data_IF_131780945510
#
_entry.id   IF_131780945510
#
_cell.length_a   1.000
_cell.length_b   1.000
_cell.length_c   1.000
_cell.angle_alpha   90.00
_cell.angle_beta   90.00
_cell.angle_gamma   90.00
#
_symmetry.space_group_name_H-M   'P 1'
#
loop_
_entity.id
_entity.type
_entity.pdbx_description
1 polymer ?
#
# COMPACT_ATOMS: atom_id res chain seq x y z
N UNK A 1 9.47 59.07 -0.13
CA UNK A 1 10.46 59.86 0.69
C UNK A 1 11.05 58.69 1.90
N UNK A 2 11.93 58.20 1.72
CA UNK A 2 13.24 58.87 2.50
C UNK A 2 12.84 57.57 3.44
N UNK A 3 13.81 56.84 4.22
CA UNK A 3 15.02 56.55 4.44
C UNK A 3 14.86 56.10 5.77
N UNK A 4 15.89 54.90 6.44
CA UNK A 4 17.06 54.61 6.62
C UNK A 4 17.05 54.22 7.94
N UNK A 5 17.38 53.25 8.62
CA UNK A 5 18.97 52.60 8.70
C UNK A 5 18.95 51.55 9.13
N UNK A 6 19.52 50.37 9.42
CA UNK A 6 20.90 49.94 8.88
C UNK A 6 21.36 49.97 9.95
N UNK A 7 21.99 48.51 10.72
CA UNK A 7 23.38 48.16 11.13
C UNK A 7 23.21 48.32 12.62
N UNK A 8 23.53 47.37 13.49
CA UNK A 8 24.60 47.03 14.46
C UNK A 8 25.53 45.72 14.62
N UNK A 9 26.26 45.06 13.78
CA UNK A 9 27.50 44.25 13.87
C UNK A 9 28.12 44.11 15.48
N UNK A 10 28.37 43.18 16.84
CA UNK A 10 29.51 43.00 16.98
C UNK A 10 29.95 42.04 17.89
N UNK A 11 30.18 40.27 17.83
CA UNK A 11 31.42 40.19 17.72
C UNK A 11 31.98 40.94 19.27
N UNK A 12 32.35 39.59 20.27
CA UNK A 12 33.32 39.50 21.24
C UNK A 12 33.56 38.01 21.59
N UNK A 13 34.71 37.65 20.50
CA UNK A 13 35.80 36.84 20.91
C UNK A 13 36.57 37.39 22.40
N UNK A 14 36.71 36.11 23.43
CA UNK A 14 38.07 36.67 24.35
C UNK A 14 38.40 35.45 24.41
N UNK A 15 39.92 34.95 24.25
CA UNK A 15 40.48 33.84 24.38
C UNK A 15 41.13 34.18 25.92
N UNK A 16 41.42 33.30 26.67
CA UNK A 16 41.98 32.97 27.87
C UNK A 16 43.49 31.80 27.74
N UNK A 17 44.23 31.57 27.33
CA UNK A 17 45.43 31.12 27.78
C UNK A 17 45.79 31.16 29.07
N UNK A 18 46.42 30.62 29.72
CA UNK A 18 47.42 30.37 30.51
C UNK A 18 47.17 28.82 30.90
N UNK A 19 48.49 28.21 31.58
CA UNK A 19 50.03 28.20 31.21
C UNK A 19 50.44 27.32 32.58
N UNK A 20 51.06 26.60 32.27
CA UNK A 20 52.41 25.78 33.21
C UNK A 20 52.76 25.70 34.63
N UNK A 21 53.64 24.63 35.11
CA UNK A 21 54.10 24.21 36.16
C UNK A 21 54.28 22.79 36.30
N UNK A 22 54.81 22.13 36.13
CA UNK A 22 56.34 21.56 36.23
C UNK A 22 56.61 20.51 37.35
N UNK A 23 56.98 19.22 36.72
CA UNK A 23 57.08 17.85 37.29
C UNK A 23 58.55 18.11 38.77
N UNK A 24 58.16 17.11 39.43
CA UNK A 24 59.11 16.29 39.15
C UNK A 24 58.75 14.29 39.25
N UNK A 25 59.93 13.88 38.84
CA UNK A 25 60.42 12.28 38.71
C UNK A 25 60.65 11.71 40.16
N UNK A 26 59.99 10.48 40.53
CA UNK A 26 60.98 9.35 41.12
C UNK A 26 60.68 8.17 40.34
N UNK A 27 61.26 7.72 40.71
CA UNK A 27 61.53 5.59 39.58
C UNK A 27 61.01 5.00 40.67
N UNK A 28 60.82 3.78 39.56
CA UNK A 28 59.91 2.50 39.83
C UNK A 28 60.73 1.61 41.06
N UNK A 29 60.18 0.49 41.36
CA UNK A 29 60.94 -0.44 40.88
C UNK A 29 59.75 -1.96 40.70
N UNK A 30 60.55 -2.46 40.11
CA UNK A 30 60.09 -3.56 39.40
C UNK A 30 59.38 -4.58 39.88
N UNK A 31 58.62 -5.50 39.40
CA UNK A 31 58.14 -7.37 39.26
C UNK A 31 57.27 -7.44 40.35
N UNK A 32 56.02 -7.79 39.75
CA UNK A 32 55.61 -9.29 39.79
C UNK A 32 54.65 -9.55 38.87
N UNK A 33 54.89 -10.50 38.19
CA UNK A 33 53.20 -11.18 36.79
C UNK A 33 52.40 -11.98 37.71
N UNK A 34 51.56 -11.78 37.74
CA UNK A 34 50.06 -12.70 37.60
C UNK A 34 49.37 -12.17 36.88
N UNK A 35 49.04 -13.65 36.01
CA UNK A 35 48.23 -13.37 34.79
C UNK A 35 46.90 -13.01 35.18
N UNK A 36 46.08 -12.20 34.73
CA UNK A 36 44.82 -11.69 35.28
C UNK A 36 44.10 -12.17 33.60
N UNK A 37 43.37 -12.62 33.58
CA UNK A 37 42.16 -13.18 33.59
C UNK A 37 41.47 -12.09 32.62
N UNK A 38 41.78 -12.16 31.11
CA UNK A 38 40.92 -10.99 30.37
C UNK A 38 39.70 -11.79 29.78
N UNK A 39 38.63 -11.48 30.95
CA UNK A 39 37.36 -11.23 30.61
C UNK A 39 36.80 -10.14 29.48
N UNK A 40 36.84 -10.37 28.29
CA UNK A 40 36.34 -9.67 27.23
C UNK A 40 34.86 -9.34 27.99
N UNK A 41 34.60 -8.25 28.33
CA UNK A 41 32.89 -8.07 28.30
C UNK A 41 32.61 -7.96 27.49
N UNK A 42 32.02 -8.97 27.02
CA UNK A 42 30.56 -8.72 26.00
C UNK A 42 30.10 -7.17 25.77
N UNK A 43 30.30 -6.30 25.12
CA UNK A 43 29.24 -5.25 24.81
C UNK A 43 28.20 -5.92 24.85
N UNK A 44 27.07 -5.32 25.97
CA UNK A 44 25.84 -5.42 25.89
C UNK A 44 25.12 -5.99 24.33
N UNK A 45 24.74 -7.19 24.12
CA UNK A 45 24.10 -7.47 22.35
C UNK A 45 23.29 -6.51 22.15
N UNK A 46 23.42 -5.34 20.96
CA UNK A 46 22.39 -5.34 20.76
C UNK A 46 21.19 -5.56 20.03
N UNK A 47 19.92 -5.24 20.30
CA UNK A 47 18.66 -6.10 20.03
C UNK A 47 19.08 -6.39 18.54
N UNK A 48 18.81 -7.75 18.46
CA UNK A 48 18.55 -8.44 17.01
C UNK A 48 17.62 -7.87 16.56
N UNK A 49 16.85 -6.92 16.04
CA UNK A 49 16.16 -5.60 14.77
C UNK A 49 15.92 -6.38 13.45
N UNK A 50 15.13 -6.57 13.08
CA UNK A 50 14.65 -6.40 11.99
C UNK A 50 14.09 -5.49 11.68
N UNK A 51 14.20 -3.76 10.22
CA UNK A 51 13.25 -3.64 9.99
C UNK A 51 12.77 -3.36 8.42
N UNK A 52 11.16 -3.61 8.87
CA UNK A 52 9.95 -3.67 7.75
C UNK A 52 9.93 -2.63 7.21
N UNK A 53 9.91 -2.07 5.97
CA UNK A 53 9.22 -0.70 6.05
C UNK A 53 8.15 -0.69 5.43
N UNK A 54 6.92 0.50 5.79
CA UNK A 54 5.83 0.28 5.27
C UNK A 54 5.60 1.74 4.65
N UNK A 55 5.63 1.92 3.52
CA UNK A 55 5.42 2.50 2.29
C UNK A 55 3.82 2.99 2.05
N UNK A 56 3.72 3.70 2.98
CA UNK A 56 1.65 3.86 2.57
C UNK A 56 1.07 5.01 2.30
N UNK A 57 -0.18 5.22 1.85
CA UNK A 57 -0.74 6.76 2.06
C UNK A 57 -1.42 6.42 2.94
N UNK A 58 -0.78 6.95 4.65
CA UNK A 58 -1.14 7.00 5.23
C UNK A 58 -2.09 8.77 5.38
N UNK A 59 -2.00 9.72 4.55
CA UNK A 59 -2.71 11.02 4.33
C UNK A 59 -2.92 10.87 2.98
N UNK A 60 -3.80 12.26 2.42
CA UNK A 60 -4.14 12.55 0.99
C UNK A 60 -5.31 10.99 0.45
N UNK A 61 -5.53 11.24 -0.57
CA UNK A 61 -7.02 11.17 -1.33
C UNK A 61 -7.37 9.25 -1.17
N UNK A 62 -6.15 8.73 -1.02
CA UNK A 62 -6.08 7.02 -0.56
C UNK A 62 -5.72 7.01 0.80
N UNK A 63 -5.95 8.23 1.75
CA UNK A 63 -5.24 7.80 3.00
C UNK A 63 -6.25 6.67 3.72
N UNK A 64 -7.10 6.38 3.50
CA UNK A 64 -8.29 5.36 4.40
C UNK A 64 -7.50 4.04 3.73
N UNK A 65 -7.41 3.84 2.79
CA UNK A 65 -6.57 2.54 1.94
C UNK A 65 -5.82 2.35 2.63
N UNK A 66 -4.82 3.02 3.03
CA UNK A 66 -2.98 2.54 2.90
C UNK A 66 -3.46 2.23 4.38
N UNK A 67 -4.30 2.89 5.43
CA UNK A 67 -4.50 2.98 6.86
C UNK A 67 -4.86 1.42 6.80
N UNK A 68 -5.52 0.99 6.02
CA UNK A 68 -6.56 -0.62 6.56
C UNK A 68 -5.20 -1.07 5.85
N UNK A 69 -4.56 -1.54 4.24
CA UNK A 69 -3.40 -1.93 4.37
C UNK A 69 -2.20 -2.40 5.48
N UNK A 70 -1.72 -1.07 6.04
CA UNK A 70 -1.13 -0.93 7.49
C UNK A 70 -1.89 -1.92 8.05
N UNK A 71 -2.77 -1.50 8.51
CA UNK A 71 -3.38 -2.42 9.64
C UNK A 71 -3.35 -3.65 9.33
N UNK A 72 -3.73 -4.06 8.59
CA UNK A 72 -3.52 -5.59 8.21
C UNK A 72 -1.89 -6.57 8.64
N UNK A 73 -1.01 -5.32 7.87
CA UNK A 73 0.56 -5.95 8.12
C UNK A 73 0.82 -5.43 9.99
N UNK A 74 0.14 -4.79 10.88
CA UNK A 74 0.27 -4.51 11.94
C UNK A 74 -0.68 -5.63 12.80
N UNK A 75 -1.77 -6.17 11.99
CA UNK A 75 -2.35 -7.66 12.62
C UNK A 75 -1.29 -8.75 12.49
N UNK A 76 -1.10 -8.46 10.88
CA UNK A 76 0.31 -10.01 11.55
C UNK A 76 1.17 -9.90 12.25
N UNK A 77 2.27 -8.00 12.11
CA UNK A 77 3.29 -8.22 13.37
C UNK A 77 3.04 -8.73 14.94
N UNK A 78 1.51 -8.05 15.28
CA UNK A 78 1.27 -8.67 16.57
C UNK A 78 0.72 -10.12 16.78
N UNK A 79 0.69 -10.89 15.54
CA UNK A 79 1.04 -12.32 15.76
C UNK A 79 2.16 -13.00 15.43
N UNK A 80 2.68 -12.00 15.04
CA UNK A 80 4.63 -12.67 14.75
C UNK A 80 5.42 -11.78 14.88
N UNK A 81 5.69 -11.35 16.10
CA UNK A 81 6.19 -10.14 16.41
C UNK A 81 8.29 -10.71 16.11
N UNK A 82 8.25 -11.77 15.87
CA UNK A 82 9.53 -12.26 15.73
C UNK A 82 10.33 -13.43 14.47
N UNK A 83 11.26 -13.04 14.00
CA UNK A 83 11.46 -14.58 12.85
C UNK A 83 12.76 -14.67 13.22
N UNK A 84 13.24 -16.48 13.19
CA UNK A 84 14.37 -16.99 13.23
C UNK A 84 15.17 -16.95 11.75
N UNK A 85 16.23 -16.26 12.04
CA UNK A 85 17.72 -15.95 11.13
C UNK A 85 18.72 -16.66 11.74
N UNK A 86 19.04 -17.43 10.69
CA UNK A 86 20.45 -18.09 11.32
C UNK A 86 20.53 -19.01 12.23
N UNK A 87 19.36 -19.40 12.93
CA UNK A 87 19.33 -19.45 14.38
C UNK A 87 18.86 -18.69 15.37
N UNK A 88 18.78 -17.67 15.09
CA UNK A 88 18.97 -16.36 16.24
C UNK A 88 17.48 -15.56 15.97
N UNK A 89 16.80 -15.65 17.16
CA UNK A 89 15.58 -14.66 17.16
C UNK A 89 15.74 -12.88 16.85
N UNK A 90 15.24 -12.23 16.00
CA UNK A 90 14.86 -11.09 15.64
C UNK A 90 13.77 -10.57 16.00
N UNK A 91 13.75 -9.26 16.14
CA UNK A 91 12.44 -8.51 16.62
C UNK A 91 11.98 -7.86 15.09
N UNK A 92 10.99 -7.85 14.95
CA UNK A 92 10.39 -7.17 13.76
C UNK A 92 9.86 -5.98 13.56
N UNK A 93 10.81 -4.87 13.79
CA UNK A 93 10.08 -3.68 13.79
C UNK A 93 9.18 -3.22 12.11
N UNK A 94 8.00 -2.62 12.35
CA UNK A 94 7.41 -1.67 11.51
C UNK A 94 7.88 -0.18 11.25
N UNK A 95 8.61 -0.20 10.16
CA UNK A 95 8.98 1.32 10.02
C UNK A 95 8.05 2.24 8.85
N UNK A 96 7.05 2.53 9.28
CA UNK A 96 5.88 3.89 8.16
C UNK A 96 6.74 4.75 7.70
N UNK A 97 6.36 5.09 6.37
CA UNK A 97 6.49 6.53 5.41
C UNK A 97 5.60 6.78 4.95
N UNK A 98 4.99 7.62 5.09
CA UNK A 98 3.74 8.45 4.50
C UNK A 98 3.90 9.62 2.99
N UNK A 99 4.27 8.30 1.71
CA UNK A 99 3.96 8.78 1.15
C UNK A 99 2.89 9.97 0.44
N UNK A 100 1.87 10.13 0.97
CA UNK A 100 0.69 11.20 1.11
C UNK A 100 -0.69 11.05 -0.07
N UNK A 101 -0.41 9.84 -0.75
CA UNK A 101 -1.16 9.60 -2.01
C UNK A 101 -0.64 9.96 -3.13
N UNK A 102 0.70 10.56 -3.41
CA UNK A 102 1.17 11.43 -3.93
C UNK A 102 2.57 10.88 -4.55
N UNK A 103 2.76 10.80 -6.20
CA UNK A 103 3.76 10.50 -6.97
C UNK A 103 4.94 11.33 -6.41
N UNK A 104 4.43 13.05 -6.57
CA UNK A 104 5.48 14.12 -6.37
C UNK A 104 6.78 13.48 -4.83
N UNK A 105 6.00 12.97 -3.71
CA UNK A 105 6.24 12.93 -2.52
C UNK A 105 6.75 11.54 -2.21
N UNK A 106 6.49 10.54 -2.90
CA UNK A 106 6.99 9.14 -3.08
C UNK A 106 8.12 8.60 -3.04
N UNK A 107 8.98 9.57 -3.66
CA UNK A 107 10.46 9.75 -3.81
C UNK A 107 10.89 9.83 -2.06
N UNK A 108 10.43 11.24 -1.64
CA UNK A 108 10.80 11.33 -0.69
C UNK A 108 10.75 10.56 0.86
N UNK A 109 9.45 9.88 0.64
CA UNK A 109 9.11 8.93 1.62
C UNK A 109 9.78 7.74 1.65
N UNK A 110 10.22 7.20 0.52
CA UNK A 110 11.31 5.94 0.14
C UNK A 110 12.47 6.33 0.46
N UNK A 111 13.00 7.48 0.34
CA UNK A 111 14.71 8.00 0.66
C UNK A 111 14.59 7.88 1.94
N UNK A 112 13.34 8.31 2.83
CA UNK A 112 13.34 8.02 4.13
C UNK A 112 13.52 6.34 5.15
N UNK A 113 13.08 5.74 4.45
CA UNK A 113 12.84 4.53 4.45
C UNK A 113 14.10 3.70 3.82
N UNK A 114 15.37 4.09 3.12
CA UNK A 114 16.12 3.71 3.19
C UNK A 114 17.35 4.33 4.23
N UNK A 115 17.26 5.49 4.58
CA UNK A 115 18.19 5.98 5.57
C UNK A 115 17.80 5.79 6.83
N UNK A 116 16.73 4.42 7.05
CA UNK A 116 16.02 4.08 8.60
C UNK A 116 16.82 2.34 8.28
N UNK A 117 17.57 1.91 6.54
CA UNK A 117 17.79 0.55 6.66
C UNK A 117 16.84 -0.54 6.82
N UNK A 118 15.89 -0.33 6.13
CA UNK A 118 15.22 -1.10 6.14
C UNK A 118 15.62 -2.08 5.47
N UNK A 119 15.18 -3.63 5.48
CA UNK A 119 15.82 -5.33 4.73
C UNK A 119 14.78 -5.42 3.57
N UNK A 120 13.45 -4.99 4.08
CA UNK A 120 12.39 -4.57 2.72
C UNK A 120 11.51 -3.73 2.63
N UNK A 121 10.55 -3.60 2.25
CA UNK A 121 9.65 -2.57 1.99
C UNK A 121 8.36 -3.32 1.55
N UNK A 122 7.69 -2.70 2.46
CA UNK A 122 5.77 -3.56 2.32
C UNK A 122 5.32 -2.24 1.62
N UNK A 123 4.36 -2.27 0.29
CA UNK A 123 3.52 -1.68 -0.02
C UNK A 123 3.49 -1.04 -1.73
N UNK A 124 2.80 0.01 -2.03
CA UNK A 124 2.10 0.54 -1.38
C UNK A 124 0.45 0.71 -1.92
N UNK A 125 -0.64 1.03 -1.59
CA UNK A 125 -1.56 1.38 -1.65
C UNK A 125 -1.76 1.86 -3.05
N UNK A 126 -1.02 2.56 -3.87
CA UNK A 126 -1.14 3.08 -4.90
C UNK A 126 -0.19 3.35 -6.10
N UNK A 127 -0.51 2.64 -7.14
CA UNK A 127 0.52 2.70 -7.99
C UNK A 127 1.44 3.86 -8.73
N UNK A 128 0.48 4.88 -8.88
CA UNK A 128 1.62 6.22 -9.82
C UNK A 128 2.85 6.40 -8.07
N UNK A 129 2.38 6.01 -6.83
CA UNK A 129 3.50 6.40 -5.83
C UNK A 129 4.90 4.98 -5.84
N UNK A 130 4.02 3.83 -6.12
CA UNK A 130 4.97 2.80 -6.46
C UNK A 130 5.76 3.22 -7.57
N UNK A 131 5.16 3.51 -8.75
CA UNK A 131 6.39 4.16 -9.93
C UNK A 131 7.11 4.79 -9.84
N UNK A 132 6.85 6.04 -9.17
CA UNK A 132 7.36 7.23 -8.73
C UNK A 132 8.73 6.73 -8.00
N UNK A 133 8.53 5.94 -6.74
CA UNK A 133 9.21 5.39 -5.47
C UNK A 133 10.24 4.36 -6.36
N UNK A 134 10.03 3.82 -7.20
CA UNK A 134 10.65 2.38 -7.59
C UNK A 134 12.01 2.76 -7.86
N UNK A 135 11.97 3.69 -8.37
CA UNK A 135 14.24 3.87 -8.83
C UNK A 135 14.90 4.62 -7.53
N UNK A 136 14.00 4.40 -6.43
CA UNK A 136 14.54 5.22 -5.30
C UNK A 136 14.89 3.89 -4.76
N UNK A 137 14.17 2.60 -4.59
CA UNK A 137 14.49 1.55 -3.92
C UNK A 137 15.25 0.53 -4.73
N UNK A 138 15.13 0.49 -5.93
CA UNK A 138 16.44 -0.11 -6.96
C UNK A 138 18.02 0.51 -6.54
N UNK A 139 17.52 1.90 -6.68
CA UNK A 139 19.14 2.37 -6.64
C UNK A 139 19.91 2.33 -5.34
N UNK A 140 18.75 2.24 -4.01
CA UNK A 140 19.34 1.71 -2.83
C UNK A 140 19.58 0.19 -2.71
N UNK A 141 19.17 -0.88 -3.85
CA UNK A 141 18.96 -2.29 -3.76
C UNK A 141 18.07 -2.69 -2.36
N UNK A 142 16.86 -1.80 -1.77
CA UNK A 142 16.37 -2.45 -1.41
C UNK A 142 14.91 -2.94 -1.98
N UNK A 143 14.29 -4.19 -1.69
CA UNK A 143 13.46 -5.17 -2.38
C UNK A 143 12.47 -4.48 -1.27
N UNK A 144 11.17 -4.09 -2.45
CA UNK A 144 9.90 -3.53 -2.14
C UNK A 144 8.80 -4.91 -2.81
N UNK A 145 7.85 -4.99 -2.32
CA UNK A 145 6.74 -5.73 -2.00
C UNK A 145 5.35 -4.61 -2.43
N UNK A 146 4.73 -4.70 -3.53
CA UNK A 146 3.96 -4.53 -3.87
C UNK A 146 2.56 -5.14 -3.61
N UNK A 147 2.01 -3.90 -2.80
CA UNK A 147 0.70 -4.97 -1.58
C UNK A 147 -0.37 -5.10 -3.11
N UNK A 148 -1.23 -3.64 -3.41
CA UNK A 148 -2.37 -3.86 -4.34
C UNK A 148 -2.13 -2.77 -5.15
N UNK A 149 -1.17 -2.18 -5.37
CA UNK A 149 -0.46 -1.49 -6.60
C UNK A 149 -0.36 -2.23 -7.92
N UNK A 150 -1.55 -2.52 -8.48
CA UNK A 150 -1.62 -3.24 -10.05
C UNK A 150 -1.69 -2.79 -10.91
N UNK A 151 -0.97 -1.37 -11.41
CA UNK A 151 -0.53 -1.33 -12.21
C UNK A 151 0.94 -2.15 -13.17
N UNK A 152 1.19 -2.70 -14.17
CA UNK A 152 2.43 -3.59 -14.93
C UNK A 152 3.69 -2.59 -14.86
N UNK A 153 3.39 -1.36 -14.82
CA UNK A 153 4.68 -0.71 -14.62
C UNK A 153 5.19 -0.38 -13.55
N UNK A 154 4.74 -1.05 -12.15
CA UNK A 154 5.00 -1.24 -11.03
C UNK A 154 6.50 -1.85 -10.99
N UNK A 155 6.40 -3.09 -11.28
CA UNK A 155 7.45 -3.82 -11.49
C UNK A 155 8.72 -4.26 -12.86
N UNK A 156 7.70 -3.69 -13.75
CA UNK A 156 8.26 -3.39 -15.07
C UNK A 156 9.79 -3.33 -15.43
N UNK A 157 10.84 -3.97 -15.35
CA UNK A 157 12.27 -3.55 -15.96
C UNK A 157 12.60 -3.00 -14.49
N UNK A 158 11.80 -3.57 -13.39
CA UNK A 158 12.63 -3.01 -11.80
C UNK A 158 13.05 -4.52 -10.91
N UNK A 159 14.20 -5.09 -11.34
CA UNK A 159 14.67 -6.09 -10.48
C UNK A 159 14.26 -6.57 -8.58
N UNK A 160 14.20 -5.24 -8.25
CA UNK A 160 13.81 -4.65 -6.69
C UNK A 160 12.27 -4.45 -6.53
N UNK A 161 11.24 -4.37 -7.40
CA UNK A 161 9.66 -4.04 -7.12
C UNK A 161 9.17 -5.48 -7.33
N UNK A 162 8.53 -6.12 -6.36
CA UNK A 162 8.23 -7.61 -6.32
C UNK A 162 6.52 -6.96 -6.48
N UNK A 163 5.50 -7.95 -6.54
CA UNK A 163 3.51 -7.51 -6.40
C UNK A 163 3.15 -8.91 -5.96
N UNK A 164 2.53 -9.03 -4.78
CA UNK A 164 1.69 -9.67 -4.54
C UNK A 164 0.04 -9.84 -5.20
N UNK A 165 -0.41 -8.74 -5.46
CA UNK A 165 -1.73 -8.56 -6.15
C UNK A 165 -2.33 -8.91 -7.72
N UNK A 166 -2.93 -8.80 -8.23
CA UNK A 166 -3.53 -9.26 -9.73
C UNK A 166 -2.80 -7.97 -10.14
N UNK A 167 -2.84 -8.15 -11.70
CA UNK A 167 -2.88 -6.82 -12.29
C UNK A 167 -3.89 -5.43 -12.85
N UNK A 168 -3.48 -4.90 -13.57
CA UNK A 168 -4.77 -4.20 -14.02
C UNK A 168 -5.27 -4.60 -15.39
N UNK A 169 -4.79 -5.21 -16.35
CA UNK A 169 -4.91 -6.09 -17.65
C UNK A 169 -6.28 -7.03 -17.20
N UNK A 170 -5.49 -7.69 -16.33
CA UNK A 170 -6.80 -9.03 -15.60
C UNK A 170 -7.74 -8.14 -14.96
N UNK A 171 -7.76 -7.40 -14.31
CA UNK A 171 -8.86 -6.67 -13.60
C UNK A 171 -9.98 -6.19 -14.48
N UNK A 172 -9.05 -5.39 -15.48
CA UNK A 172 -10.06 -4.34 -16.50
C UNK A 172 -11.01 -5.48 -17.32
N UNK A 173 -10.37 -6.79 -17.81
CA UNK A 173 -10.74 -7.61 -18.69
C UNK A 173 -12.07 -8.50 -18.02
N UNK A 174 -11.79 -8.92 -16.34
CA UNK A 174 -12.83 -9.30 -15.67
C UNK A 174 -13.89 -8.58 -15.29
N UNK A 175 -13.49 -6.84 -15.04
CA UNK A 175 -14.64 -5.94 -15.18
C UNK A 175 -15.53 -5.61 -16.48
N UNK A 176 -14.89 -5.69 -17.15
CA UNK A 176 -15.46 -5.78 -18.64
C UNK A 176 -16.27 -7.28 -19.08
N UNK A 177 -15.51 -8.05 -18.87
CA UNK A 177 -16.58 -9.21 -18.62
C UNK A 177 -18.13 -9.13 -17.69
N UNK A 178 -17.53 -8.79 -16.74
CA UNK A 178 -18.73 -8.75 -15.70
C UNK A 178 -19.71 -7.37 -16.46
N UNK A 179 -19.63 -6.45 -16.57
CA UNK A 179 -20.10 -5.34 -17.07
C UNK A 179 -21.05 -5.80 -18.16
N UNK A 180 -20.56 -6.31 -18.94
CA UNK A 180 -21.44 -6.92 -20.57
C UNK A 180 -21.92 -8.16 -20.10
N UNK A 181 -21.47 -9.34 -19.18
CA UNK A 181 -22.59 -10.38 -19.67
C UNK A 181 -23.03 -10.37 -18.12
N UNK A 182 -22.90 -9.97 -16.89
CA UNK A 182 -23.84 -10.11 -15.93
C UNK A 182 -24.45 -8.99 -16.01
N UNK A 183 -24.24 -7.41 -16.20
CA UNK A 183 -24.92 -6.34 -16.02
C UNK A 183 -25.99 -6.68 -17.84
N UNK A 184 -25.54 -6.99 -18.62
CA UNK A 184 -26.25 -6.85 -19.87
C UNK A 184 -25.16 -5.39 -20.19
N UNK A 185 -24.29 -4.76 -19.97
CA UNK A 185 -23.76 -3.48 -20.68
C UNK A 185 -23.52 -3.70 -22.27
N UNK A 186 -24.11 -2.55 -22.61
CA UNK A 186 -23.70 -2.16 -23.81
C UNK A 186 -23.26 -1.32 -24.27
N UNK A 187 -23.39 0.10 -22.99
CA UNK A 187 -22.50 1.25 -22.96
C UNK A 187 -22.11 1.80 -21.69
N UNK A 188 -20.88 1.75 -21.89
CA UNK A 188 -20.12 1.84 -20.51
C UNK A 188 -19.39 3.60 -21.00
N UNK A 189 -19.76 4.59 -19.47
CA UNK A 189 -19.12 5.62 -19.18
C UNK A 189 -17.92 5.66 -18.43
N UNK A 190 -16.91 6.03 -18.91
CA UNK A 190 -15.91 5.83 -18.19
C UNK A 190 -14.74 7.19 -17.12
N UNK A 191 -14.39 7.25 -16.54
CA UNK A 191 -14.14 7.77 -16.08
C UNK A 191 -12.98 8.17 -14.54
N UNK A 192 -12.21 8.83 -14.96
CA UNK A 192 -10.69 8.65 -14.04
C UNK A 192 -10.22 10.23 -13.94
N UNK A 193 -9.07 10.07 -12.99
CA UNK A 193 -8.10 11.09 -12.96
C UNK A 193 -7.25 11.42 -13.65
N UNK A 194 -7.44 12.79 -14.22
CA UNK A 194 -6.04 13.16 -15.42
C UNK A 194 -4.99 13.28 -14.78
N UNK A 195 -4.18 11.99 -15.75
CA UNK A 195 -2.66 11.95 -15.20
C UNK A 195 -2.20 11.22 -14.01
N UNK A 196 -3.64 10.50 -13.73
CA UNK A 196 -3.37 9.38 -12.29
C UNK A 196 -3.10 7.85 -13.44
N UNK A 197 -1.99 7.48 -13.07
CA UNK A 197 -0.96 6.00 -14.20
C UNK A 197 -2.29 4.82 -13.80
N UNK A 198 -2.81 4.90 -12.70
CA UNK A 198 -3.91 3.78 -11.88
C UNK A 198 -5.14 4.01 -12.44
N UNK A 199 -5.50 5.35 -12.34
CA UNK A 199 -6.56 5.11 -12.99
C UNK A 199 -6.90 5.21 -14.63
N UNK A 200 -5.78 5.67 -15.55
CA UNK A 200 -6.13 5.88 -17.17
C UNK A 200 -5.33 3.93 -17.00
N UNK A 201 -4.68 3.83 -16.81
CA UNK A 201 -4.17 2.35 -17.08
C UNK A 201 -5.45 1.46 -17.27
N UNK A 202 -6.34 1.11 -16.12
CA UNK A 202 -7.18 0.32 -15.85
C UNK A 202 -8.58 1.02 -16.73
N UNK A 203 -8.83 2.32 -16.82
CA UNK A 203 -9.70 2.53 -17.70
C UNK A 203 -9.80 1.90 -19.19
N UNK A 204 -8.18 2.60 -19.77
CA UNK A 204 -7.65 1.40 -21.19
C UNK A 204 -7.73 0.11 -21.08
N UNK A 205 -7.56 -0.72 -20.31
CA UNK A 205 -7.92 -2.06 -20.33
C UNK A 205 -9.34 -2.48 -19.96
N UNK A 206 -10.19 -1.67 -19.51
CA UNK A 206 -11.69 -2.09 -19.41
C UNK A 206 -12.19 -1.76 -20.72
N UNK A 207 -11.92 -0.61 -21.65
CA UNK A 207 -12.15 0.03 -22.92
C UNK A 207 -11.84 -1.31 -23.76
N UNK A 208 -10.38 -1.26 -23.43
CA UNK A 208 -9.90 -2.37 -24.80
C UNK A 208 -11.00 -3.85 -24.57
N UNK A 209 -11.40 -4.50 -23.36
CA UNK A 209 -11.60 -5.46 -22.92
C UNK A 209 -13.48 -5.28 -23.68
N UNK A 210 -14.16 -4.13 -23.04
CA UNK A 210 -15.73 -4.00 -23.36
C UNK A 210 -15.89 -3.84 -24.79
N UNK A 211 -15.15 -2.97 -25.46
CA UNK A 211 -15.37 -3.04 -27.17
C UNK A 211 -15.33 -3.87 -27.81
N UNK A 212 -14.09 -5.04 -27.49
CA UNK A 212 -13.86 -6.36 -27.99
C UNK A 212 -14.69 -7.33 -27.76
N UNK A 213 -15.51 -6.94 -26.79
CA UNK A 213 -16.99 -7.63 -26.38
C UNK A 213 -18.29 -6.94 -26.96
N UNK A 214 -18.22 -6.34 -28.10
CA UNK A 214 -18.89 -5.24 -28.88
C UNK A 214 -19.63 -4.21 -27.97
N UNK A 215 -19.25 -3.85 -27.17
CA UNK A 215 -19.65 -2.71 -26.40
C UNK A 215 -18.92 -1.34 -26.84
N UNK A 216 -19.67 -0.01 -26.37
CA UNK A 216 -19.56 1.25 -27.04
C UNK A 216 -19.37 1.75 -25.71
N UNK A 217 -18.25 2.75 -25.49
CA UNK A 217 -17.62 3.62 -24.75
C UNK A 217 -17.67 4.91 -24.42
N UNK A 218 -18.12 5.83 -23.75
CA UNK A 218 -17.59 7.17 -23.60
C UNK A 218 -16.78 7.30 -22.30
N UNK A 219 -15.93 7.89 -22.53
CA UNK A 219 -14.79 8.21 -21.68
C UNK A 219 -14.21 9.74 -21.05
N UNK A 220 -13.94 9.99 -20.04
CA UNK A 220 -13.80 11.38 -19.41
C UNK A 220 -12.96 11.46 -18.63
N UNK A 221 -12.21 12.56 -18.19
CA UNK A 221 -10.88 12.51 -16.97
C UNK A 221 -11.27 14.05 -16.48
N UNK A 222 -11.54 13.78 -15.08
CA UNK A 222 -11.54 15.05 -14.35
C UNK A 222 -9.89 15.75 -14.17
N UNK A 223 -10.26 16.96 -13.89
CA UNK A 223 -9.16 17.17 -13.34
C UNK A 223 -8.08 17.21 -11.53
N UNK A 224 -7.13 16.69 -11.54
CA UNK A 224 -6.58 16.70 -9.80
C UNK A 224 -7.57 17.57 -8.66
N UNK A 225 -7.84 17.46 -7.55
CA UNK A 225 -8.54 18.00 -7.24
C UNK A 225 -9.88 18.84 -7.32
N UNK A 226 -9.97 17.77 -8.47
CA UNK A 226 -12.10 18.35 -8.46
C UNK A 226 -12.73 18.01 -7.42
N UNK A 227 -13.82 18.28 -7.22
CA UNK A 227 -14.96 18.66 -6.04
C UNK A 227 -16.42 18.71 -6.44
N UNK A 228 -16.30 18.29 -7.92
CA UNK A 228 -17.97 18.57 -8.47
C UNK A 228 -17.88 17.71 -9.88
N UNK A 229 -18.84 16.06 -9.47
CA UNK A 229 -18.59 15.47 -10.38
C UNK A 229 -20.17 15.87 -11.48
N UNK A 230 -20.93 16.46 -10.91
CA UNK A 230 -22.31 16.96 -11.68
C UNK A 230 -22.12 16.60 -12.91
N UNK A 231 -21.03 17.68 -13.81
CA UNK A 231 -21.38 17.31 -15.05
C UNK A 231 -21.24 15.95 -15.64
N UNK A 232 -20.17 15.34 -15.04
CA UNK A 232 -19.89 13.52 -15.34
C UNK A 232 -20.97 12.97 -15.22
N UNK A 233 -22.02 12.89 -14.18
CA UNK A 233 -22.59 11.95 -13.76
C UNK A 233 -24.46 12.25 -14.64
N UNK A 234 -24.17 13.51 -15.13
CA UNK A 234 -25.43 14.10 -15.90
C UNK A 234 -25.13 14.01 -17.29
N UNK A 235 -23.55 13.91 -17.60
CA UNK A 235 -23.63 13.55 -18.89
C UNK A 235 -23.42 11.91 -19.04
N UNK A 236 -23.24 10.96 -18.03
CA UNK A 236 -23.19 9.68 -18.25
C UNK A 236 -24.77 9.52 -18.37
N UNK A 237 -25.79 9.98 -17.61
CA UNK A 237 -27.23 9.61 -17.74
C UNK A 237 -28.01 10.08 -18.80
N UNK A 238 -27.64 11.23 -19.95
CA UNK A 238 -27.86 11.58 -20.53
C UNK A 238 -27.34 11.18 -22.34
N UNK A 239 -26.14 10.29 -22.29
CA UNK A 239 -25.93 9.56 -23.02
C UNK A 239 -26.53 8.44 -23.04
N UNK A 240 -27.07 7.75 -22.21
CA UNK A 240 -27.56 6.57 -21.80
C UNK A 240 -26.76 5.45 -21.51
N UNK A 241 -25.59 6.07 -20.68
CA UNK A 241 -24.76 4.56 -20.48
C UNK A 241 -25.59 3.74 -19.12
N UNK A 242 -24.96 2.81 -19.37
CA UNK A 242 -25.86 0.95 -18.81
C UNK A 242 -24.84 0.95 -17.66
N UNK A 243 -23.59 1.16 -17.88
CA UNK A 243 -22.35 1.45 -16.19
C UNK A 243 -21.77 2.24 -16.49
N UNK A 244 -21.32 2.74 -15.29
CA UNK A 244 -20.11 4.10 -15.10
C UNK A 244 -19.22 3.31 -14.25
N UNK A 245 -18.08 3.08 -14.74
CA UNK A 245 -16.47 2.66 -14.71
C UNK A 245 -15.75 3.79 -13.96
N UNK A 246 -15.43 3.89 -12.53
CA UNK A 246 -14.64 4.53 -12.06
C UNK A 246 -13.74 4.17 -11.19
N UNK A 247 -12.41 3.81 -11.52
CA UNK A 247 -11.42 3.20 -10.67
C UNK A 247 -10.81 4.27 -9.91
N UNK A 248 -11.22 5.37 -9.35
CA UNK A 248 -10.92 6.42 -8.86
C UNK A 248 -10.63 6.11 -7.52
N UNK A 249 -9.58 7.46 -6.85
CA UNK A 249 -9.30 7.08 -5.08
C UNK A 249 -10.55 7.64 -4.68
N UNK A 250 -10.24 7.01 -3.51
CA UNK A 250 -11.00 6.66 -2.15
C UNK A 250 -11.93 8.01 -2.12
N UNK A 251 -11.24 9.39 -1.74
CA UNK A 251 -11.84 9.97 -1.66
C UNK A 251 -12.53 10.90 -2.98
N UNK A 252 -12.44 10.41 -4.09
CA UNK A 252 -13.19 11.19 -5.35
C UNK A 252 -14.10 10.10 -5.58
N UNK A 253 -13.88 8.78 -4.74
CA UNK A 253 -15.21 7.24 -5.26
C UNK A 253 -16.11 7.68 -4.07
N UNK A 254 -15.86 8.18 -2.83
CA UNK A 254 -16.83 8.75 -1.86
C UNK A 254 -17.71 10.01 -2.19
N UNK A 255 -16.83 10.85 -2.81
CA UNK A 255 -17.78 12.18 -3.49
C UNK A 255 -18.69 11.57 -4.65
N UNK A 256 -18.40 11.18 -5.62
CA UNK A 256 -19.04 10.02 -6.81
C UNK A 256 -20.18 9.57 -6.16
N UNK A 257 -20.08 8.68 -5.53
CA UNK A 257 -21.67 7.47 -4.30
C UNK A 257 -22.03 8.50 -4.00
N UNK A 258 -21.72 9.51 -3.41
CA UNK A 258 -22.60 10.50 -2.39
C UNK A 258 -23.69 11.29 -3.11
N UNK A 259 -22.73 12.14 -4.11
CA UNK A 259 -23.32 12.74 -5.56
C UNK A 259 -24.60 11.63 -5.84
N UNK A 260 -24.15 10.12 -6.55
CA UNK A 260 -25.09 9.23 -6.79
C UNK A 260 -26.24 9.30 -6.26
N UNK A 261 -26.18 9.25 -5.11
CA UNK A 261 -27.15 9.17 -4.24
C UNK A 261 -27.90 10.21 -4.11
N UNK A 262 -27.23 11.27 -3.76
CA UNK A 262 -28.50 12.83 -3.90
C UNK A 262 -28.76 13.11 -5.14
N UNK A 263 -28.67 12.07 -6.38
CA UNK A 263 -29.15 12.25 -7.97
C UNK A 263 -30.11 11.26 -7.66
N UNK A 264 -30.33 10.36 -6.88
CA UNK A 264 -30.82 8.87 -7.49
C UNK A 264 -30.87 8.37 -8.30
N UNK A 265 -29.15 8.40 -9.21
CA UNK A 265 -28.75 7.65 -10.03
C UNK A 265 -29.17 6.33 -10.48
N UNK A 266 -29.53 5.69 -10.55
CA UNK A 266 -30.45 3.96 -10.77
C UNK A 266 -28.86 3.76 -11.74
N UNK A 267 -28.38 4.37 -12.92
CA UNK A 267 -26.83 3.55 -13.56
C UNK A 267 -26.13 2.29 -12.38
N UNK A 268 -25.84 1.62 -12.80
CA UNK A 268 -24.84 0.80 -11.68
C UNK A 268 -23.67 1.43 -11.82
N UNK A 269 -22.87 1.60 -10.69
CA UNK A 269 -21.54 1.94 -10.56
C UNK A 269 -20.33 0.72 -10.25
N UNK A 270 -19.71 0.81 -11.11
CA UNK A 270 -19.38 -0.50 -11.11
C UNK A 270 -17.42 0.59 -11.08
N UNK A 271 -16.71 -0.40 -9.68
CA UNK A 271 -15.48 0.14 -9.44
C UNK A 271 -14.22 -0.96 -9.47
N UNK A 272 -13.27 -0.43 -9.11
CA UNK A 272 -12.18 -1.31 -8.89
C UNK A 272 -11.83 -1.48 -7.63
N UNK A 273 -10.62 -2.68 -6.72
CA UNK A 273 -10.08 -2.53 -5.83
C UNK A 273 -10.36 -1.44 -4.91
N UNK A 274 -10.24 -0.17 -5.37
CA UNK A 274 -9.58 0.79 -4.60
C UNK A 274 -11.01 1.14 -4.09
N UNK A 275 -12.37 0.72 -4.49
CA UNK A 275 -13.64 0.93 -4.10
C UNK A 275 -14.07 0.00 -2.91
N UNK A 276 -13.43 -1.04 -2.76
CA UNK A 276 -13.68 -2.18 -1.82
C UNK A 276 -12.79 -1.55 -0.20
N UNK A 277 -13.58 -0.02 0.03
CA UNK A 277 -13.55 0.91 1.04
C UNK A 277 -14.64 1.15 2.01
N UNK A 278 -14.42 0.96 3.58
CA UNK A 278 -15.67 1.09 4.11
C UNK A 278 -16.28 2.63 4.27
N UNK A 279 -15.16 3.87 3.81
CA UNK A 279 -15.81 4.74 3.66
C UNK A 279 -17.14 5.40 2.57
N UNK A 280 -16.44 4.44 1.23
CA UNK A 280 -17.33 4.20 0.10
C UNK A 280 -18.37 3.83 0.40
N UNK A 281 -18.79 2.56 1.13
CA UNK A 281 -19.57 1.75 1.70
C UNK A 281 -20.44 2.92 2.10
N UNK A 282 -20.10 3.40 3.16
CA UNK A 282 -20.76 4.35 4.05
C UNK A 282 -21.19 5.34 3.47
N UNK A 283 -20.79 5.91 2.26
CA UNK A 283 -21.44 7.08 1.33
C UNK A 283 -22.69 6.67 0.58
N UNK A 284 -22.94 5.03 0.25
CA UNK A 284 -24.09 4.35 -0.09
C UNK A 284 -25.01 4.44 0.74
N UNK A 285 -24.50 4.58 1.84
CA UNK A 285 -25.52 3.79 3.07
C UNK A 285 -26.89 4.74 3.12
N UNK A 286 -27.94 3.80 3.00
CA UNK A 286 -29.68 3.85 2.81
C UNK A 286 -29.83 4.96 1.31
N UNK A 287 -29.22 4.41 0.36
CA UNK A 287 -29.47 5.08 -0.93
C UNK A 287 -30.29 3.62 -1.97
N UNK A 288 -30.21 3.92 -3.26
CA UNK A 288 -30.50 2.70 -4.08
C UNK A 288 -29.61 2.76 -5.17
N UNK A 289 -28.28 3.02 -4.65
CA UNK A 289 -26.86 3.26 -5.45
C UNK A 289 -26.52 1.92 -5.95
N UNK A 290 -26.64 1.34 -6.95
CA UNK A 290 -26.20 -0.35 -7.24
C UNK A 290 -24.38 0.12 -7.56
N UNK A 291 -23.84 -0.32 -6.34
CA UNK A 291 -22.64 -0.08 -6.49
C UNK A 291 -21.89 -1.68 -6.26
N UNK A 292 -20.71 -1.94 -7.04
CA UNK A 292 -20.08 -3.17 -7.21
C UNK A 292 -18.71 -2.99 -7.34
N UNK A 293 -17.95 -3.86 -6.73
CA UNK A 293 -16.24 -3.84 -6.88
C UNK A 293 -15.50 -5.27 -7.14
N UNK A 294 -14.67 -5.23 -8.09
CA UNK A 294 -13.70 -5.88 -7.48
C UNK A 294 -12.97 -5.90 -6.91
N UNK A 295 -12.07 -7.08 -6.29
CA UNK A 295 -11.59 -6.99 -5.15
C UNK A 295 -10.25 -8.20 -4.93
N UNK A 296 -9.77 -8.56 -3.75
CA UNK A 296 -8.77 -9.71 -3.75
C UNK A 296 -9.36 -10.14 -2.92
N UNK A 297 -10.23 -10.55 -1.30
CA UNK A 297 -10.77 -11.01 -0.65
C UNK A 297 -12.24 -11.05 -0.60
N UNK A 298 -12.85 -12.49 -0.45
CA UNK A 298 -14.18 -12.28 0.48
C UNK A 298 -14.78 -12.79 1.32
N UNK A 299 -15.22 -12.18 2.32
CA UNK A 299 -15.69 -12.27 3.32
C UNK A 299 -15.98 -13.36 3.57
N UNK A 300 -15.82 -14.17 4.53
CA UNK A 300 -15.91 -15.68 5.28
C UNK A 300 -15.42 -16.76 4.46
N UNK A 301 -14.19 -16.07 3.78
CA UNK A 301 -13.41 -17.23 3.00
C UNK A 301 -12.50 -17.71 3.49
N UNK A 302 -12.29 -17.33 4.64
CA UNK A 302 -11.39 -17.73 5.95
C UNK A 302 -11.80 -17.40 7.28
N UNK A 303 -12.77 -17.95 7.65
CA UNK A 303 -13.38 -17.83 8.94
C UNK A 303 -13.11 -17.62 10.62
N UNK A 304 -11.29 -18.21 10.50
CA UNK A 304 -10.96 -18.20 11.59
C UNK A 304 -9.63 -16.54 11.85
N UNK A 305 -9.67 -16.10 10.10
CA UNK A 305 -8.89 -15.14 10.02
C UNK A 305 -9.62 -13.78 10.13
N UNK A 306 -10.95 -14.21 9.80
CA UNK A 306 -11.87 -13.15 10.02
C UNK A 306 -12.10 -12.72 11.33
N UNK A 307 -12.69 -13.54 11.95
CA UNK A 307 -12.86 -13.81 13.57
C UNK A 307 -11.12 -12.99 14.45
N UNK A 308 -10.37 -13.34 13.99
CA UNK A 308 -9.31 -12.89 14.40
C UNK A 308 -9.31 -11.25 14.17
N UNK A 309 -9.12 -11.37 13.16
CA UNK A 309 -8.88 -9.97 12.22
C UNK A 309 -9.98 -8.93 12.93
N UNK A 310 -11.12 -8.92 12.73
CA UNK A 310 -12.43 -8.54 13.42
C UNK A 310 -12.23 -7.45 14.91
N UNK A 311 -11.74 -8.81 15.97
CA UNK A 311 -11.01 -8.69 16.99
C UNK A 311 -9.92 -7.79 17.24
N UNK A 312 -8.64 -8.03 16.50
CA UNK A 312 -7.77 -6.98 16.67
C UNK A 312 -7.97 -5.78 16.34
N UNK A 313 -9.55 -5.30 14.95
CA UNK A 313 -9.64 -3.89 14.92
C UNK A 313 -10.77 -3.69 16.14
N UNK A 314 -11.46 -3.89 16.17
CA UNK A 314 -12.04 -3.53 17.88
C UNK A 314 -11.44 -3.83 19.47
N UNK A 315 -9.87 -3.66 18.96
CA UNK A 315 -9.17 -4.03 20.38
C UNK A 315 -8.59 -2.50 20.31
N UNK A 316 -8.80 -1.69 19.88
CA UNK A 316 -8.53 -0.15 20.11
C UNK A 316 -9.08 0.55 19.38
N UNK A 317 -10.05 2.11 19.95
CA UNK A 317 -10.18 3.04 18.97
C UNK A 317 -9.78 3.37 17.78
N UNK A 318 -7.77 3.36 17.59
CA UNK A 318 -7.52 3.81 16.62
C UNK A 318 -7.35 2.66 15.36
N UNK A 319 -7.32 1.58 15.32
CA UNK A 319 -7.55 0.55 15.11
C UNK A 319 -9.16 0.48 14.09
N UNK A 320 -9.62 0.35 15.06
CA UNK A 320 -11.24 0.88 14.26
C UNK A 320 -11.51 2.17 13.60
N UNK A 321 -10.82 3.20 13.87
CA UNK A 321 -10.87 4.70 13.12
C UNK A 321 -10.05 4.21 11.53
N UNK A 322 -9.07 3.42 11.73
CA UNK A 322 -8.19 3.40 10.67
C UNK A 322 -8.60 2.44 9.90
N UNK A 323 -9.62 1.48 10.43
CA UNK A 323 -10.22 0.58 9.27
C UNK A 323 -11.87 1.25 8.94
N UNK A 324 -11.52 2.63 9.27
CA UNK A 324 -12.65 3.05 8.52
C UNK A 324 -14.17 3.43 9.50
N UNK A 325 -13.95 2.98 10.79
CA UNK A 325 -14.86 3.30 12.06
C UNK A 325 -15.89 2.38 12.07
N UNK A 326 -15.53 0.77 11.45
CA UNK A 326 -16.45 -0.39 11.92
C UNK A 326 -15.68 -1.47 11.26
N UNK A 327 -15.86 -2.63 11.65
CA UNK A 327 -15.34 -3.75 11.38
C UNK A 327 -15.36 -4.73 10.06
N UNK A 328 -15.58 -4.28 9.36
CA UNK A 328 -15.90 -4.74 8.13
C UNK A 328 -14.48 -4.89 7.26
N UNK A 329 -14.10 -5.99 6.66
CA UNK A 329 -13.10 -6.55 6.28
C UNK A 329 -12.60 -5.96 4.87
N UNK A 330 -12.00 -4.97 5.13
CA UNK A 330 -10.81 -4.64 4.25
C UNK A 330 -10.08 -5.44 3.37
N UNK A 331 -10.15 -5.69 1.64
CA UNK A 331 -9.26 -6.68 1.27
C UNK A 331 -7.95 -6.34 1.40
N UNK A 332 -7.66 -4.94 0.99
CA UNK A 332 -6.86 -4.76 1.39
C UNK A 332 -5.61 -4.99 2.26
N UNK A 333 -6.74 -4.97 3.50
CA UNK A 333 -5.95 -5.27 4.92
C UNK A 333 -5.67 -7.09 4.93
N UNK A 334 -6.31 -7.67 4.08
CA UNK A 334 -5.86 -8.97 4.10
C UNK A 334 -4.67 -9.53 3.37
N UNK A 335 -4.46 -8.68 2.53
CA UNK A 335 -3.32 -8.36 1.34
C UNK A 335 -2.05 -7.99 2.12
N UNK A 336 -2.25 -7.10 3.10
CA UNK A 336 -1.12 -6.51 3.82
C UNK A 336 -0.80 -7.30 4.96
N UNK A 337 -1.87 -8.10 5.49
CA UNK A 337 -0.95 -9.24 6.23
C UNK A 337 -0.59 -10.34 5.56
N UNK A 338 -0.80 -10.40 4.19
CA UNK A 338 0.21 -11.61 3.80
C UNK A 338 1.57 -11.22 3.01
N UNK A 339 1.52 -9.92 2.63
CA UNK A 339 2.30 -9.22 2.30
C UNK A 339 3.71 -9.20 3.67
N UNK A 340 3.10 -9.24 4.44
CA UNK A 340 4.07 -9.32 5.49
C UNK A 340 4.79 -10.49 6.06
N UNK A 341 3.73 -11.51 5.98
CA UNK A 341 4.37 -13.37 5.89
C UNK A 341 5.32 -13.43 4.73
N UNK A 342 5.40 -12.81 3.30
CA UNK A 342 5.74 -13.12 2.37
C UNK A 342 7.54 -12.21 2.81
N UNK A 343 7.24 -11.03 3.01
CA UNK A 343 8.91 -10.98 3.91
C UNK A 343 9.20 -11.38 4.71
N UNK A 344 8.53 -12.25 5.42
CA UNK A 344 9.01 -12.74 6.60
C UNK A 344 9.71 -14.34 6.07
N UNK A 345 9.08 -14.96 4.81
CA UNK A 345 9.88 -16.00 4.24
C UNK A 345 10.95 -15.65 3.46
N UNK A 346 11.19 -14.39 2.95
CA UNK A 346 12.24 -13.99 2.45
C UNK A 346 12.85 -14.20 2.87
N UNK A 347 13.12 -13.32 4.09
CA UNK A 347 14.37 -13.10 5.13
C UNK A 347 14.45 -13.85 5.91
N UNK A 348 13.62 -14.85 6.48
CA UNK A 348 14.23 -16.48 6.17
C UNK A 348 14.65 -17.32 5.28
N UNK A 349 14.65 -17.30 4.50
CA UNK A 349 15.16 -18.22 3.17
C UNK A 349 16.51 -17.25 2.90
N UNK A 350 16.64 -16.23 2.91
CA UNK A 350 17.73 -14.88 3.09
C UNK A 350 18.65 -15.53 3.90
N UNK A 351 18.29 -16.30 5.16
CA UNK A 351 19.38 -16.47 6.34
C UNK A 351 20.41 -15.06 6.60
N UNK A 352 19.69 -13.67 6.49
CA UNK A 352 20.55 -12.44 6.52
C UNK A 352 19.16 -11.03 6.91
N UNK A 353 19.34 -10.02 7.08
CA UNK A 353 18.73 -9.00 7.20
C UNK A 353 18.99 -7.94 5.99
N UNK A 354 20.24 -8.46 5.22
CA UNK A 354 20.78 -7.67 3.99
C UNK A 354 19.81 -7.44 3.18
N UNK A 355 19.70 -6.46 2.34
CA UNK A 355 18.26 -5.96 1.36
C UNK A 355 18.71 -6.80 0.10
N UNK A 356 20.04 -6.90 -0.24
CA UNK A 356 20.15 -7.62 -1.03
C UNK A 356 20.35 -9.05 -1.53
N UNK A 357 20.23 -9.90 -0.20
CA UNK A 357 19.94 -11.41 0.34
C UNK A 357 18.19 -11.67 0.05
N UNK A 358 17.52 -10.26 0.94
CA UNK A 358 16.56 -10.83 1.11
C UNK A 358 15.48 -10.48 -0.24
N UNK A 359 16.12 -9.70 -1.12
CA UNK A 359 15.76 -9.38 -2.80
C UNK A 359 16.03 -10.69 -3.47
N UNK A 360 17.28 -11.55 -3.63
CA UNK A 360 17.85 -12.13 -4.43
C UNK A 360 16.65 -13.64 -3.61
N UNK A 361 16.59 -14.16 -2.42
CA UNK A 361 15.30 -15.13 -2.00
C UNK A 361 13.86 -14.57 -2.37
N UNK A 362 13.55 -13.41 -2.33
CA UNK A 362 11.93 -13.21 -3.00
C UNK A 362 11.41 -14.10 -4.36
N UNK A 363 12.70 -14.04 -5.17
CA UNK A 363 12.48 -14.63 -6.22
C UNK A 363 11.94 -16.24 -6.28
N UNK A 364 12.06 -17.24 -5.19
CA UNK A 364 11.97 -18.19 -5.01
C UNK A 364 10.84 -18.40 -3.90
N UNK A 365 10.32 -17.20 -3.30
CA UNK A 365 8.99 -17.72 -2.05
C UNK A 365 8.10 -17.86 -2.64
N UNK A 366 7.58 -18.86 -2.16
CA UNK A 366 6.33 -19.42 -1.94
C UNK A 366 5.49 -19.67 -0.72
N UNK A 367 4.40 -18.51 -0.84
CA UNK A 367 3.60 -18.80 0.46
C UNK A 367 2.01 -18.81 0.17
N UNK A 368 1.56 -19.55 0.78
CA UNK A 368 0.08 -20.26 0.97
C UNK A 368 -0.51 -18.99 2.19
N UNK A 369 -1.03 -18.28 0.94
CA UNK A 369 -1.36 -17.19 2.17
C UNK A 369 -3.34 -16.97 2.56
N UNK A 370 -3.74 -15.73 3.35
CA UNK A 370 -4.94 -16.17 3.42
C UNK A 370 -5.69 -15.42 1.88
N UNK A 371 -5.20 -14.91 1.11
CA UNK A 371 -5.74 -14.34 -0.33
C UNK A 371 -5.23 -15.39 -1.11
N UNK A 372 -5.06 -16.51 -0.59
CA UNK A 372 -4.66 -17.88 -1.61
C UNK A 372 -2.96 -17.98 -2.15
N UNK A 373 -3.10 -18.79 -2.38
CA UNK A 373 -1.20 -18.98 -3.26
C UNK A 373 -0.10 -17.79 -3.76
N UNK A 374 0.82 -17.45 -3.37
CA UNK A 374 1.38 -16.27 -3.56
C UNK A 374 3.27 -16.86 -3.93
N UNK A 375 3.01 -16.51 -5.15
CA UNK A 375 4.79 -17.33 -5.87
C UNK A 375 4.89 -16.15 -7.15
N UNK A 376 6.09 -15.52 -7.15
CA UNK A 376 6.05 -14.25 -8.24
C UNK A 376 7.01 -15.30 -9.61
N UNK A 377 6.20 -14.67 -10.56
CA UNK A 377 6.93 -14.99 -11.63
C UNK A 377 8.54 -14.66 -12.46
N UNK A 378 9.16 -15.91 -13.05
CA UNK A 378 10.37 -15.32 -13.17
C UNK A 378 10.84 -13.99 -14.04
N UNK A 379 10.26 -13.49 -14.51
CA UNK A 379 9.84 -11.95 -15.40
C UNK A 379 9.91 -11.04 -14.88
N UNK A 380 9.13 -10.89 -13.91
CA UNK A 380 8.95 -9.19 -13.15
C UNK A 380 8.57 -9.22 -11.84
N UNK A 381 8.83 -10.41 -11.14
CA UNK A 381 8.49 -10.65 -9.76
C UNK A 381 6.79 -10.45 -9.84
N UNK A 382 5.79 -10.60 -10.15
CA UNK A 382 4.26 -10.20 -10.48
C UNK A 382 3.96 -11.83 -9.53
N UNK A 383 2.94 -12.10 -8.98
CA UNK A 383 2.59 -12.92 -8.22
C UNK A 383 1.37 -13.27 -9.42
N UNK A 384 1.50 -14.72 -9.71
CA UNK A 384 -0.08 -15.13 -10.47
C UNK A 384 -1.40 -15.03 -10.10
N UNK A 385 -1.86 -14.08 -10.50
CA UNK A 385 -3.21 -14.15 -9.81
C UNK A 385 -4.38 -14.48 -10.84
N UNK A 386 -5.07 -15.28 -10.91
CA UNK A 386 -6.28 -15.84 -11.90
C UNK A 386 -8.08 -15.33 -11.25
N UNK A 387 -7.87 -14.75 -10.38
CA UNK A 387 -9.06 -14.61 -10.06
C UNK A 387 -9.42 -13.36 -8.91
N UNK A 388 -10.64 -13.20 -9.33
CA UNK A 388 -11.02 -11.48 -8.61
C UNK A 388 -12.14 -12.26 -8.08
N UNK A 389 -12.98 -11.22 -6.64
CA UNK A 389 -13.89 -11.55 -6.00
C UNK A 389 -14.74 -10.19 -7.11
N UNK A 390 -16.10 -10.25 -6.94
CA UNK A 390 -17.28 -9.36 -6.37
C UNK A 390 -17.88 -9.09 -5.58
N UNK A 391 -17.97 -7.73 -5.13
CA UNK A 391 -18.40 -7.47 -4.10
C UNK A 391 -19.68 -6.46 -4.77
N UNK A 392 -21.21 -6.62 -4.26
CA UNK A 392 -22.01 -5.32 -3.98
C UNK A 392 -22.15 -4.86 -2.74
N UNK A 393 -22.46 -3.44 -2.77
CA UNK A 393 -23.01 -2.99 -1.65
C UNK A 393 -24.32 -2.84 -1.16
N UNK A 394 -24.37 -3.93 -0.48
CA UNK A 394 -25.64 -3.69 0.41
C UNK A 394 -25.82 -2.67 1.78
N UNK A 395 -26.56 -1.22 0.94
CA UNK A 395 -26.52 -0.20 1.15
C UNK A 395 -27.69 0.35 2.68
N UNK A 396 -28.29 -0.71 2.73
CA UNK A 396 -29.47 -0.95 3.57
C UNK A 396 -28.93 -1.05 4.91
N UNK A 397 -27.85 -2.16 5.19
CA UNK A 397 -27.17 -3.05 6.36
C UNK A 397 -25.39 -2.36 6.28
N UNK A 398 -25.36 -1.49 5.37
CA UNK A 398 -23.80 -0.82 5.61
C UNK A 398 -22.97 -1.74 5.50
N UNK A 399 -22.50 -3.17 4.84
CA UNK A 399 -22.15 -4.38 4.20
C UNK A 399 -21.83 -4.41 2.82
N UNK A 400 -20.34 -5.39 2.64
CA UNK A 400 -20.32 -5.80 1.81
C UNK A 400 -20.56 -6.89 1.51
N UNK A 401 -21.63 -7.51 0.08
CA UNK A 401 -22.23 -8.84 0.08
C UNK A 401 -21.46 -9.22 -1.01
N UNK A 402 -21.22 -10.85 -1.19
CA UNK A 402 -20.33 -11.18 -2.25
C UNK A 402 -21.50 -11.17 -3.91
N UNK A 403 -20.55 -10.93 -4.30
CA UNK A 403 -20.99 -10.87 -6.00
C UNK A 403 -20.29 -12.43 -7.00
N UNK A 404 -19.52 -13.42 -6.43
CA UNK A 404 -18.93 -14.18 -6.80
C UNK A 404 -17.58 -14.02 -7.15
N UNK A 405 -16.83 -14.95 -7.48
CA UNK A 405 -15.47 -14.82 -8.13
C UNK A 405 -15.76 -14.81 -9.71
N UNK A 406 -15.02 -14.18 -10.31
CA UNK A 406 -14.50 -13.74 -11.63
C UNK A 406 -12.83 -14.75 -12.24
N UNK A 407 -13.29 -14.88 -13.52
CA UNK A 407 -12.13 -15.43 -13.71
C UNK A 407 -11.93 -14.85 -15.02
N UNK A 408 -10.59 -15.05 -16.06
CA UNK A 408 -10.48 -14.56 -17.14
C UNK A 408 -10.05 -15.79 -17.72
N UNK A 409 -10.72 -16.25 -19.21
CA UNK A 409 -10.57 -17.35 -19.75
C UNK A 409 -9.27 -17.44 -20.20
N UNK A 410 -8.48 -18.57 -20.14
CA UNK A 410 -7.24 -18.05 -20.85
C UNK A 410 -6.79 -17.96 -21.68
#
# INVERSE_FOLDING_TARGET
MKKIIALVLALIMVFALCACGGAPVAEAPAEDSSAADSSAAEAPAGENVVKIGVFEPLTGDSGAGGKQEYLGMQYANYLTPTVEIGGVEYTVQLVPADNASSADRAPTAAAQLVSEGVSVVLGTYGSSAAIAAGPTFEGAQIPAIGVTCTNPQVTAGNDYYFRICFLDPFQGTVLANYAFEQLGATKAYLLGELGNEYDNGLLNYFEEAFTGLGGTVTKDNFPQNNSDFTSYLNKAQSEGADVIFCPVSIAYSTQIVALAKDMGLTTPILGSDTLDNNTVLEAAQGSSVDLRVSTFYADGANPEFDAGFKEFINSSSENLTNNGGNDNIAAVSVMGYDAYYVALEAIKAAGSIESTAVQAALWDVQYEGVTGNIAFDDVNGDAVRDTAFIKIADTENNVWVSGGSQQVAG
#
